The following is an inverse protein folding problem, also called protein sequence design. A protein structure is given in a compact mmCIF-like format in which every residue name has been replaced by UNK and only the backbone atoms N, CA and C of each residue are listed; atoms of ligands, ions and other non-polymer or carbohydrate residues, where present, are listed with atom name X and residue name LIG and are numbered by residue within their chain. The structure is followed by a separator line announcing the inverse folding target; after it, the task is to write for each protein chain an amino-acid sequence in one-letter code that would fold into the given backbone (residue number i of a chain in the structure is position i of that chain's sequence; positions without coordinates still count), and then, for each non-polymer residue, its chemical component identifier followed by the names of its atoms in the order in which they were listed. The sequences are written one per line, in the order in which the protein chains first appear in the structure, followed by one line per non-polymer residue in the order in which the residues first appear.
data_IF_310228004262
#
_entry.id   IF_310228004262
#
_cell.length_a   1.000
_cell.length_b   1.000
_cell.length_c   1.000
_cell.angle_alpha   90.00
_cell.angle_beta   90.00
_cell.angle_gamma   90.00
#
_symmetry.space_group_name_H-M   'P 1'
#
loop_
_entity.id
_entity.type
_entity.pdbx_description
1 polymer ?
#
# COMPACT_ATOMS: atom_id res chain seq x y z
N UNK A 1 -34.62 -7.76 16.22
CA UNK A 1 -35.11 -6.38 15.53
C UNK A 1 -36.62 -6.36 15.31
N UNK A 2 -36.67 -5.18 15.71
CA UNK A 2 -38.70 -4.68 15.65
C UNK A 2 -38.81 -4.66 14.22
N UNK A 3 -37.89 -4.41 13.70
CA UNK A 3 -37.89 -3.89 11.79
C UNK A 3 -38.60 -4.76 11.05
N UNK A 4 -37.45 -6.03 11.41
CA UNK A 4 -37.77 -7.32 10.52
C UNK A 4 -39.25 -7.98 10.87
N UNK A 5 -40.04 -7.97 12.20
CA UNK A 5 -41.08 -8.32 12.48
C UNK A 5 -41.70 -7.28 11.40
N UNK A 6 -42.08 -5.80 11.86
CA UNK A 6 -42.87 -5.20 10.70
C UNK A 6 -42.65 -5.65 9.36
N UNK A 7 -42.38 -6.71 8.50
CA UNK A 7 -41.93 -6.58 7.36
C UNK A 7 -42.71 -7.76 6.68
N UNK A 8 -43.18 -8.32 7.97
CA UNK A 8 -44.23 -9.59 7.56
C UNK A 8 -43.40 -11.44 6.61
N UNK A 9 -41.86 -10.81 7.27
CA UNK A 9 -41.28 -12.42 7.13
C UNK A 9 -41.48 -13.33 7.63
N UNK A 10 -42.12 -14.78 7.55
CA UNK A 10 -41.95 -15.82 8.47
C UNK A 10 -41.09 -16.05 9.20
N UNK A 11 -41.16 -16.39 10.47
CA UNK A 11 -40.06 -17.03 11.10
C UNK A 11 -38.66 -17.66 10.37
N UNK A 12 -38.92 -18.70 9.85
CA UNK A 12 -38.03 -19.21 9.00
C UNK A 12 -36.90 -18.07 7.87
N UNK A 13 -37.76 -17.32 7.37
CA UNK A 13 -36.97 -16.30 6.96
C UNK A 13 -35.99 -14.74 7.90
N UNK A 14 -36.49 -15.12 8.55
CA UNK A 14 -36.23 -13.68 9.94
C UNK A 14 -34.40 -14.74 10.52
N UNK A 15 -34.69 -15.81 10.37
CA UNK A 15 -33.52 -16.04 11.14
C UNK A 15 -32.37 -15.91 9.85
N UNK A 16 -32.70 -16.81 8.99
CA UNK A 16 -31.55 -16.84 7.56
C UNK A 16 -31.09 -15.54 7.25
N UNK A 17 -32.13 -14.34 7.60
CA UNK A 17 -31.50 -13.07 7.30
C UNK A 17 -30.72 -12.45 7.82
N UNK A 18 -30.69 -12.76 9.71
CA UNK A 18 -29.89 -12.53 10.51
C UNK A 18 -28.83 -13.02 10.47
N UNK A 19 -28.75 -14.43 10.16
CA UNK A 19 -27.46 -14.83 10.32
C UNK A 19 -26.62 -14.49 8.91
N UNK A 20 -26.92 -13.78 7.77
CA UNK A 20 -26.77 -13.70 6.97
C UNK A 20 -26.27 -12.28 7.24
N UNK A 21 -27.05 -11.13 7.64
CA UNK A 21 -26.03 -9.86 8.17
C UNK A 21 -25.45 -10.00 9.06
N UNK A 22 -25.39 -10.92 10.15
CA UNK A 22 -24.26 -11.08 11.54
C UNK A 22 -23.02 -11.87 10.60
N UNK A 23 -22.92 -12.88 9.42
CA UNK A 23 -21.78 -13.45 8.38
C UNK A 23 -21.14 -12.22 7.89
N UNK A 24 -22.01 -11.10 7.39
CA UNK A 24 -21.91 -9.98 6.17
C UNK A 24 -20.97 -8.94 7.95
N UNK A 25 -21.15 -8.78 8.47
CA UNK A 25 -20.82 -8.12 9.33
C UNK A 25 -19.55 -8.40 10.16
N UNK A 26 -19.35 -9.45 10.28
CA UNK A 26 -17.84 -10.25 10.54
C UNK A 26 -17.35 -10.32 9.56
N UNK A 27 -17.20 -10.07 8.30
CA UNK A 27 -16.71 -10.28 7.14
C UNK A 27 -16.17 -8.62 6.52
N UNK A 28 -17.03 -7.78 7.13
CA UNK A 28 -16.70 -6.43 7.09
C UNK A 28 -15.52 -6.02 8.01
N UNK A 29 -15.40 -6.74 9.28
CA UNK A 29 -14.51 -6.40 10.16
C UNK A 29 -13.16 -6.72 9.47
N UNK A 30 -13.42 -7.85 9.63
CA UNK A 30 -12.17 -9.17 9.07
C UNK A 30 -11.58 -8.21 7.77
N UNK A 31 -12.38 -7.29 6.68
CA UNK A 31 -11.32 -6.10 5.64
C UNK A 31 -10.93 -5.66 6.24
N UNK A 32 -11.56 -4.78 7.42
CA UNK A 32 -11.25 -3.84 8.08
C UNK A 32 -9.73 -4.20 8.89
N UNK A 33 -9.56 -5.32 9.39
CA UNK A 33 -8.12 -5.60 10.24
C UNK A 33 -7.14 -5.66 9.30
N UNK A 34 -7.81 -6.41 8.11
CA UNK A 34 -6.63 -6.40 6.79
C UNK A 34 -6.07 -5.56 6.37
N UNK A 35 -6.74 -4.91 6.54
CA UNK A 35 -6.35 -3.25 5.65
C UNK A 35 -5.71 -2.81 6.65
N UNK A 36 -5.65 -2.80 7.84
CA UNK A 36 -4.99 -2.39 9.09
C UNK A 36 -3.50 -3.10 9.01
N UNK A 37 -3.42 -3.94 8.95
CA UNK A 37 -2.29 -4.46 8.79
C UNK A 37 -1.08 -4.51 7.57
N UNK A 38 -1.93 -4.42 6.27
CA UNK A 38 -1.63 -4.55 5.37
C UNK A 38 -0.71 -2.86 5.54
N UNK A 39 -1.68 -1.90 5.89
CA UNK A 39 -0.86 -0.35 5.77
C UNK A 39 0.51 -0.41 6.96
N UNK A 40 0.18 -1.32 8.12
CA UNK A 40 1.54 -1.49 9.08
C UNK A 40 2.76 -2.26 8.10
N UNK A 41 2.45 -3.03 7.09
CA UNK A 41 3.47 -3.67 6.47
C UNK A 41 4.00 -2.67 5.10
N UNK A 42 3.42 -1.96 4.51
CA UNK A 42 3.26 -0.99 3.93
C UNK A 42 4.65 -0.15 4.03
N UNK A 43 4.11 0.21 5.58
CA UNK A 43 5.05 1.54 6.37
C UNK A 43 5.86 0.87 6.57
N UNK A 44 6.51 -0.28 6.09
CA UNK A 44 7.85 -1.28 7.28
C UNK A 44 7.92 -1.01 8.27
N UNK A 45 6.84 -1.04 9.24
CA UNK A 45 6.55 -1.16 10.45
C UNK A 45 6.32 -2.73 10.86
N UNK A 46 6.00 -3.67 10.00
CA UNK A 46 6.04 -4.77 10.00
C UNK A 46 6.67 -5.32 9.16
N UNK A 47 7.56 -6.59 9.49
CA UNK A 47 8.42 -7.50 8.29
C UNK A 47 7.09 -8.82 7.81
N UNK A 48 7.87 -9.13 7.20
CA UNK A 48 6.61 -10.10 6.38
C UNK A 48 6.28 -11.28 7.23
N UNK A 49 6.86 -11.63 8.19
CA UNK A 49 7.11 -12.98 9.21
C UNK A 49 5.66 -12.28 10.43
N UNK A 50 5.78 -10.89 11.03
CA UNK A 50 4.87 -10.21 11.24
C UNK A 50 3.94 -9.98 10.93
N UNK A 51 3.34 -9.74 9.71
CA UNK A 51 2.42 -9.64 8.72
C UNK A 51 1.59 -11.23 8.90
N UNK A 52 2.31 -11.54 8.41
CA UNK A 52 1.67 -13.21 8.37
C UNK A 52 1.06 -13.68 9.71
N UNK A 53 1.65 -13.36 10.78
CA UNK A 53 1.36 -13.49 12.11
C UNK A 53 0.07 -13.59 12.79
N UNK A 54 -0.25 -11.83 12.26
CA UNK A 54 -0.98 -11.36 12.32
C UNK A 54 -2.27 -11.50 11.14
N UNK A 55 -1.99 -11.48 10.20
CA UNK A 55 -3.26 -12.19 9.42
C UNK A 55 -3.91 -13.28 9.63
N UNK A 56 -3.00 -14.47 10.10
CA UNK A 56 -3.32 -15.71 10.67
C UNK A 56 -3.74 -16.10 11.71
N UNK A 57 -3.89 -14.68 12.64
CA UNK A 57 -4.51 -14.69 13.75
C UNK A 57 -5.99 -13.77 13.62
N UNK A 58 -6.46 -14.06 12.30
CA UNK A 58 -7.94 -13.38 11.69
C UNK A 58 -8.43 -14.75 11.27
N UNK A 59 -7.76 -15.84 11.41
CA UNK A 59 -8.46 -17.09 11.10
C UNK A 59 -8.55 -17.46 9.69
N UNK A 60 -7.59 -16.75 8.84
CA UNK A 60 -7.59 -16.43 7.41
C UNK A 60 -7.02 -18.35 6.83
N UNK A 61 -7.48 -18.61 5.79
CA UNK A 61 -6.64 -19.85 5.43
C UNK A 61 -5.14 -19.32 4.88
N UNK A 62 -4.25 -20.36 5.20
CA UNK A 62 -2.68 -19.98 4.50
C UNK A 62 -2.75 -19.46 3.54
N UNK A 63 -3.29 -20.05 2.24
CA UNK A 63 -3.78 -19.71 0.42
C UNK A 63 -3.75 -18.04 0.80
N UNK A 64 -4.59 -17.66 1.16
CA UNK A 64 -5.26 -16.40 0.97
C UNK A 64 -4.45 -15.21 2.23
N UNK A 65 -3.74 -15.43 3.26
CA UNK A 65 -2.39 -15.23 3.28
C UNK A 65 -1.39 -14.66 2.73
N UNK A 66 -1.05 -16.37 1.76
CA UNK A 66 0.03 -16.09 0.81
C UNK A 66 -0.06 -15.10 -0.46
N UNK A 67 -1.75 -15.15 -0.83
CA UNK A 67 -1.95 -14.00 -1.76
C UNK A 67 -1.96 -12.80 -1.30
N UNK A 68 -2.09 -11.91 -0.28
CA UNK A 68 -2.11 -11.02 0.16
C UNK A 68 -1.00 -10.54 0.10
N UNK A 69 -0.22 -11.61 1.06
CA UNK A 69 1.30 -11.24 1.16
C UNK A 69 1.84 -10.34 -0.21
N UNK A 70 1.91 -11.58 -1.45
CA UNK A 70 2.00 -11.76 -2.43
C UNK A 70 1.58 -10.22 -3.33
N UNK A 71 0.53 -10.21 -3.10
CA UNK A 71 0.12 -9.01 -3.90
C UNK A 71 0.55 -7.17 -3.08
N UNK A 72 0.82 -7.64 -1.82
CA UNK A 72 1.31 -6.40 -1.22
C UNK A 72 2.69 -6.12 -1.53
N UNK A 73 3.69 -7.42 -1.63
CA UNK A 73 4.88 -7.37 -2.02
C UNK A 73 4.92 -6.66 -3.16
N UNK A 74 4.04 -6.90 -4.21
CA UNK A 74 4.08 -6.28 -5.79
C UNK A 74 3.77 -4.47 -5.40
N UNK A 75 3.10 -4.21 -4.57
CA UNK A 75 2.80 -2.95 -4.45
C UNK A 75 3.97 -1.99 -3.64
N UNK A 76 4.64 -2.95 -2.85
CA UNK A 76 5.76 -2.03 -1.81
C UNK A 76 7.06 -2.21 -2.70
N UNK A 77 7.14 -2.62 -3.93
CA UNK A 77 7.96 -2.81 -5.00
C UNK A 77 8.05 -1.59 -5.57
N UNK A 78 6.78 -1.29 -5.91
CA UNK A 78 6.19 -0.69 -7.09
C UNK A 78 6.50 0.76 -6.71
N UNK A 79 6.19 0.87 -5.11
CA UNK A 79 6.12 2.94 -4.25
C UNK A 79 7.71 3.38 -5.06
N UNK A 80 7.16 4.28 -5.82
CA UNK A 80 8.44 4.51 -6.34
C UNK A 80 9.32 5.47 -4.96
N UNK A 81 10.75 4.76 -5.45
CA UNK A 81 11.52 5.51 -4.25
C UNK A 81 11.83 7.05 -4.09
N UNK A 82 11.65 7.55 -2.90
CA UNK A 82 11.63 8.94 -2.41
C UNK A 82 13.05 9.74 -3.62
N UNK A 83 12.55 10.27 -4.44
CA UNK A 83 14.05 10.99 -5.01
C UNK A 83 13.89 12.32 -4.72
N UNK A 84 14.86 12.99 -5.05
CA UNK A 84 15.50 14.18 -4.40
C UNK A 84 14.73 15.21 -5.70
N UNK A 85 14.34 16.01 -4.82
CA UNK A 85 14.03 16.84 -5.76
C UNK A 85 14.90 17.75 -6.87
N UNK A 86 13.97 18.30 -8.19
CA UNK A 86 15.53 19.30 -9.06
C UNK A 86 16.37 20.12 -8.44
N UNK A 87 15.74 20.80 -7.91
CA UNK A 87 16.54 21.63 -7.07
C UNK A 87 17.43 20.92 -6.06
N UNK A 88 17.16 19.79 -5.20
CA UNK A 88 17.95 19.40 -4.34
C UNK A 88 19.03 18.58 -4.89
N UNK A 89 18.71 18.29 -6.06
CA UNK A 89 19.90 17.50 -7.26
C UNK A 89 21.02 18.53 -7.53
N UNK A 90 19.79 19.78 -8.37
CA UNK A 90 21.08 20.39 -8.63
C UNK A 90 22.22 21.24 -7.55
N UNK A 91 21.40 21.81 -6.64
CA UNK A 91 22.11 22.16 -4.98
C UNK A 91 23.46 21.34 -4.55
N UNK A 92 23.43 19.64 -4.79
CA UNK A 92 23.99 18.94 -4.59
C UNK A 92 25.28 18.70 -5.28
N UNK A 93 24.88 18.67 -6.91
CA UNK A 93 25.66 18.97 -7.74
C UNK A 93 26.96 20.14 -7.88
N UNK A 94 25.89 21.16 -7.39
CA UNK A 94 27.10 22.39 -7.80
C UNK A 94 27.71 22.44 -6.14
N UNK A 95 26.80 21.80 -5.10
CA UNK A 95 28.20 21.97 -3.95
C UNK A 95 28.73 20.74 -3.47
N UNK A 96 29.10 20.24 -4.82
CA UNK A 96 30.30 19.29 -5.21
C UNK A 96 29.67 17.95 -4.19
N UNK A 97 28.66 17.33 -3.36
CA UNK A 97 27.55 16.80 -2.56
C UNK A 97 27.67 15.03 -3.11
N UNK A 98 27.41 15.27 -4.42
CA UNK A 98 27.35 14.27 -5.57
C UNK A 98 28.14 14.70 -6.71
N UNK A 99 28.52 13.74 -7.65
CA UNK A 99 29.02 13.63 -8.93
C UNK A 99 27.96 14.19 -9.70
N UNK A 100 28.33 15.42 -10.96
CA UNK A 100 27.70 15.44 -11.88
C UNK A 100 26.58 13.98 -13.07
N UNK A 101 27.86 12.93 -13.54
CA UNK A 101 26.95 11.99 -13.63
C UNK A 101 25.66 11.32 -12.63
N UNK A 102 26.25 11.16 -11.54
CA UNK A 102 25.46 11.16 -10.27
C UNK A 102 24.05 12.03 -10.29
N UNK A 103 24.20 13.20 -10.57
CA UNK A 103 22.62 14.37 -11.09
C UNK A 103 22.30 14.20 -12.26
N UNK A 104 22.87 13.73 -12.88
CA UNK A 104 22.28 13.12 -14.66
C UNK A 104 21.07 11.53 -14.25
N UNK A 105 21.85 10.58 -13.77
CA UNK A 105 20.96 9.64 -13.04
C UNK A 105 19.64 10.27 -11.88
N UNK A 106 19.81 11.21 -10.81
CA UNK A 106 18.51 10.81 -10.13
C UNK A 106 18.14 12.13 -10.93
N UNK A 107 18.09 12.93 -12.19
CA UNK A 107 17.43 13.56 -12.75
C UNK A 107 16.64 12.84 -13.93
N UNK A 108 17.07 11.17 -14.34
CA UNK A 108 16.52 10.14 -15.02
C UNK A 108 15.54 9.92 -14.25
N UNK A 109 16.07 9.23 -13.07
CA UNK A 109 15.10 8.82 -11.80
C UNK A 109 13.83 9.72 -11.56
N UNK A 110 13.77 11.05 -11.75
CA UNK A 110 12.75 12.00 -11.59
C UNK A 110 11.79 11.73 -13.28
N UNK A 111 12.32 11.71 -13.61
CA UNK A 111 11.81 11.52 -15.42
C UNK A 111 11.92 12.78 -16.31
N UNK A 112 13.36 13.04 -16.12
CA UNK A 112 13.60 14.58 -17.52
C UNK A 112 13.83 13.56 -18.38
N UNK A 113 13.77 13.91 -19.99
CA UNK A 113 14.84 13.31 -21.09
C UNK A 113 16.46 13.55 -20.71
N UNK A 114 17.10 13.46 -21.83
CA UNK A 114 18.49 13.76 -22.09
C UNK A 114 18.68 14.90 -22.30
N UNK A 115 17.85 15.94 -23.10
CA UNK A 115 17.56 17.53 -23.49
C UNK A 115 17.34 18.88 -22.23
N UNK A 116 16.62 18.23 -21.37
CA UNK A 116 16.55 18.59 -20.26
C UNK A 116 17.50 18.64 -19.03
N UNK A 117 17.84 17.30 -19.16
CA UNK A 117 18.88 17.20 -18.14
C UNK A 117 20.55 17.91 -18.70
N UNK A 118 20.79 18.13 -19.66
CA UNK A 118 22.02 18.70 -20.74
C UNK A 118 21.38 20.29 -20.12
N UNK A 119 20.47 21.01 -19.91
CA UNK A 119 20.20 22.18 -20.01
C UNK A 119 20.32 22.60 -18.50
N UNK A 120 20.26 21.24 -17.36
CA UNK A 120 20.43 21.57 -16.10
C UNK A 120 22.08 21.47 -15.44
N UNK A 121 22.38 20.30 -16.25
CA UNK A 121 23.40 20.48 -15.73
C UNK A 121 24.73 21.45 -16.09
N UNK A 122 24.20 21.85 -17.25
CA UNK A 122 25.52 23.63 -17.76
C UNK A 122 24.80 24.50 -16.62
N UNK A 123 23.85 24.68 -16.01
CA UNK A 123 23.45 25.91 -15.40
C UNK A 123 24.26 25.39 -13.88
N UNK A 124 24.82 24.18 -13.77
CA UNK A 124 25.04 23.85 -12.19
C UNK A 124 26.62 23.56 -12.28
N UNK A 125 27.39 23.40 -13.52
CA UNK A 125 29.02 23.76 -13.46
C UNK A 125 28.84 25.33 -13.89
#
# INVERSE_FOLDING_TARGET
SQLLENLGEEYFHREFMLEAVDYKKNLEITELRIKGINNLYKRRTYDENKTRDELLKLDLPAEEVDLLMEQWYYEVKAEPKRNWTTSQVLNFVKDGLITVERGRMELVHIGYDNEHIDVYMKAVE
#
